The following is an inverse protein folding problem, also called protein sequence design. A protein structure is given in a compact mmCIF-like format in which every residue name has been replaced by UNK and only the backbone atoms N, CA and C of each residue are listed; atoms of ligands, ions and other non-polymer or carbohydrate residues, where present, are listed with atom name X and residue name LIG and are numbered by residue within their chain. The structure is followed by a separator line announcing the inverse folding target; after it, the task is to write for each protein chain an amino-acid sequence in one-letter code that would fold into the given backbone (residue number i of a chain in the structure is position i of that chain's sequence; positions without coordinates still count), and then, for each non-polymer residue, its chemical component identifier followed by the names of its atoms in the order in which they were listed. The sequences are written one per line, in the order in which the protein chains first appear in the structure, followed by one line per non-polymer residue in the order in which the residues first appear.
data_IF_247762221660
#
_entry.id   IF_247762221660
#
_cell.length_a   1.000
_cell.length_b   1.000
_cell.length_c   1.000
_cell.angle_alpha   90.00
_cell.angle_beta   90.00
_cell.angle_gamma   90.00
#
_symmetry.space_group_name_H-M   'P 1'
#
loop_
_entity.id
_entity.type
_entity.pdbx_description
1 polymer ?
#
# COMPACT_ATOMS: atom_id res chain seq x y z
N UNK A 1 3.75 9.07 -18.50
CA UNK A 1 2.91 8.74 -17.13
C UNK A 1 1.45 9.83 -16.85
N UNK A 2 0.45 9.27 -16.73
CA UNK A 2 -0.81 10.63 -16.79
C UNK A 2 -0.93 10.78 -15.28
N UNK A 3 -0.88 12.17 -15.35
CA UNK A 3 -1.00 13.18 -14.14
C UNK A 3 -2.65 12.38 -13.02
N UNK A 4 -3.44 12.21 -14.24
CA UNK A 4 -5.01 11.57 -13.44
C UNK A 4 -4.21 10.16 -12.86
N UNK A 5 -3.70 9.85 -13.60
CA UNK A 5 -4.00 7.75 -13.00
C UNK A 5 -2.74 8.33 -11.76
N UNK A 6 -1.66 9.09 -11.36
CA UNK A 6 -1.03 9.42 -10.47
C UNK A 6 -1.81 9.50 -9.25
N UNK A 7 -2.73 10.66 -9.30
CA UNK A 7 -3.92 10.97 -8.87
C UNK A 7 -4.62 10.40 -7.78
N UNK A 8 -5.28 9.48 -8.79
CA UNK A 8 -6.16 8.09 -8.23
C UNK A 8 -5.45 7.31 -7.07
N UNK A 9 -4.07 7.14 -7.66
CA UNK A 9 -2.95 6.29 -6.85
C UNK A 9 -2.63 6.99 -5.53
N UNK A 10 -2.38 8.25 -5.46
CA UNK A 10 -2.87 8.92 -4.15
C UNK A 10 -3.56 9.26 -3.45
N UNK A 11 -4.55 9.07 -3.71
CA UNK A 11 -5.95 8.99 -3.33
C UNK A 11 -6.34 7.79 -2.47
N UNK A 12 -6.10 6.72 -3.21
CA UNK A 12 -6.07 5.11 -2.88
C UNK A 12 -5.04 5.40 -1.66
N UNK A 13 -3.67 5.90 -1.83
CA UNK A 13 -3.12 5.45 -0.92
C UNK A 13 -3.18 6.67 0.21
N UNK A 14 -3.63 7.45 0.55
CA UNK A 14 -4.53 8.24 1.48
C UNK A 14 -4.94 7.66 2.35
N UNK A 15 -6.17 7.19 1.66
CA UNK A 15 -7.30 6.57 2.56
C UNK A 15 -6.94 4.83 3.04
N UNK A 16 -6.07 4.53 2.10
CA UNK A 16 -5.59 3.22 2.87
C UNK A 16 -4.79 3.18 3.89
N UNK A 17 -3.91 4.41 4.24
CA UNK A 17 -3.02 4.78 5.19
C UNK A 17 -4.21 5.87 6.20
N UNK A 18 -5.12 5.91 5.59
CA UNK A 18 -6.14 6.77 6.92
C UNK A 18 -6.80 5.48 7.59
N UNK A 19 -7.19 4.59 7.21
CA UNK A 19 -7.18 2.76 7.62
C UNK A 19 -6.74 2.60 8.63
N UNK A 20 -5.34 2.02 7.66
CA UNK A 20 -3.97 1.93 8.80
C UNK A 20 -3.97 2.87 10.21
N UNK A 21 -3.96 3.73 9.85
CA UNK A 21 -3.76 4.92 10.84
C UNK A 21 -4.75 4.33 11.96
N UNK A 22 -6.36 4.21 11.68
CA UNK A 22 -7.41 3.88 12.34
C UNK A 22 -7.65 2.63 13.25
N UNK A 23 -6.71 1.44 12.29
CA UNK A 23 -6.89 0.04 13.38
C UNK A 23 -5.77 0.27 13.91
N UNK A 24 -4.53 0.76 14.06
CA UNK A 24 -3.55 0.62 15.03
C UNK A 24 -3.81 0.13 16.43
N UNK A 25 -4.56 1.16 16.72
CA UNK A 25 -5.10 0.72 18.49
C UNK A 25 -5.84 -1.28 18.42
N UNK A 26 -6.42 -1.83 17.44
CA UNK A 26 -6.61 -2.89 17.45
C UNK A 26 -5.47 -3.69 17.70
N UNK A 27 -4.65 -3.84 16.18
CA UNK A 27 -3.86 -4.92 15.85
C UNK A 27 -2.30 -4.55 16.51
N UNK A 28 -2.34 -3.46 17.74
CA UNK A 28 -1.27 -3.22 18.66
C UNK A 28 -2.03 -4.78 20.23
N UNK A 29 -3.16 -4.56 20.42
CA UNK A 29 -3.83 -5.87 21.27
C UNK A 29 -3.59 -6.92 21.14
N UNK A 30 -3.79 -7.07 19.15
CA UNK A 30 -3.89 -8.77 18.63
C UNK A 30 -2.30 -9.12 18.60
N UNK A 31 -1.55 -8.26 18.26
CA UNK A 31 0.04 -8.98 17.87
C UNK A 31 0.82 -8.46 19.42
N UNK A 32 0.38 -7.94 20.77
CA UNK A 32 1.33 -7.43 22.06
C UNK A 32 2.15 -6.72 21.79
N UNK A 33 2.21 -5.97 20.75
CA UNK A 33 3.42 -4.97 20.58
C UNK A 33 2.92 -3.37 20.69
N UNK A 34 4.05 -2.61 20.77
CA UNK A 34 3.70 -1.82 21.47
C UNK A 34 3.67 -0.69 19.58
N UNK A 35 4.54 -1.30 19.07
CA UNK A 35 4.54 -0.50 17.38
C UNK A 35 3.65 0.50 16.93
N UNK A 36 3.79 1.82 16.86
CA UNK A 36 3.09 2.38 16.25
C UNK A 36 3.38 2.95 15.07
N UNK A 37 2.76 3.06 13.58
CA UNK A 37 3.78 4.19 12.79
C UNK A 37 3.14 5.30 13.09
N UNK A 38 2.38 5.97 13.41
CA UNK A 38 2.27 7.49 13.78
C UNK A 38 3.07 8.16 14.87
N UNK A 39 3.52 7.53 15.66
CA UNK A 39 4.37 7.79 16.85
C UNK A 39 5.44 7.77 16.51
N UNK A 40 5.76 6.39 15.80
CA UNK A 40 7.41 6.62 14.91
C UNK A 40 7.62 7.61 13.98
N UNK A 41 6.86 8.15 13.07
CA UNK A 41 6.75 9.20 12.31
C UNK A 41 6.85 10.93 13.07
N UNK A 42 5.60 10.89 14.01
CA UNK A 42 5.50 12.12 14.79
C UNK A 42 6.58 12.32 15.31
N UNK A 43 7.14 10.92 16.35
CA UNK A 43 8.30 11.62 17.22
C UNK A 43 9.81 11.51 16.78
N UNK A 44 9.73 11.21 15.14
CA UNK A 44 11.07 11.55 14.43
C UNK A 44 11.22 13.15 13.90
N UNK A 45 10.45 13.78 14.16
CA UNK A 45 10.14 15.25 14.03
C UNK A 45 9.44 16.15 15.30
N UNK A 46 9.03 15.98 15.99
CA UNK A 46 8.34 16.66 17.34
C UNK A 46 8.61 15.55 18.16
N UNK A 47 8.79 15.84 19.82
CA UNK A 47 8.92 15.07 20.91
C UNK A 47 7.41 15.95 22.07
N UNK A 48 6.67 17.24 21.27
CA UNK A 48 5.95 17.70 21.56
C UNK A 48 4.72 17.33 21.42
N UNK A 49 3.29 17.70 22.33
CA UNK A 49 2.05 17.21 22.21
C UNK A 49 1.26 17.16 20.69
N UNK A 50 1.97 18.13 19.78
CA UNK A 50 1.84 17.98 18.40
C UNK A 50 1.92 16.48 17.80
N UNK A 51 3.13 15.88 18.23
CA UNK A 51 3.62 14.35 17.49
C UNK A 51 2.38 13.39 17.09
N UNK A 52 1.32 13.47 17.19
CA UNK A 52 0.20 12.80 16.72
C UNK A 52 -0.44 13.11 15.49
N UNK A 53 -0.31 14.56 15.63
CA UNK A 53 -0.80 15.13 14.37
C UNK A 53 0.27 15.18 13.21
N UNK A 54 1.29 15.53 13.52
CA UNK A 54 2.34 15.61 12.73
C UNK A 54 2.79 14.33 12.04
N UNK A 55 2.90 12.87 12.96
CA UNK A 55 2.44 12.02 12.76
C UNK A 55 1.71 10.62 11.27
N UNK A 56 0.40 11.34 12.18
CA UNK A 56 -0.49 11.00 11.03
C UNK A 56 -0.10 11.48 9.87
N UNK A 57 -0.46 13.05 9.72
CA UNK A 57 0.19 13.51 8.12
C UNK A 57 1.31 13.06 7.34
N UNK A 58 2.55 12.96 8.04
CA UNK A 58 3.47 11.77 7.59
C UNK A 58 2.88 10.39 7.32
N UNK A 59 1.88 9.74 7.72
CA UNK A 59 1.77 8.42 7.10
C UNK A 59 0.79 8.61 6.61
N UNK A 60 -0.23 9.28 6.18
CA UNK A 60 -1.23 9.76 5.12
C UNK A 60 -0.29 10.31 4.02
N UNK A 61 0.53 10.95 4.04
CA UNK A 61 1.50 11.29 2.63
C UNK A 61 2.18 10.65 2.31
N UNK A 62 2.44 9.76 3.21
CA UNK A 62 3.99 8.37 2.49
C UNK A 62 3.06 7.08 2.03
N UNK A 63 1.53 7.02 2.56
CA UNK A 63 0.67 6.10 1.92
C UNK A 63 0.53 6.88 0.18
N UNK A 64 -0.10 8.43 0.21
CA UNK A 64 -0.21 9.09 -0.95
C UNK A 64 1.27 9.11 -2.32
N UNK A 65 2.01 8.89 -1.73
CA UNK A 65 3.26 8.92 -2.16
C UNK A 65 3.01 7.51 -2.62
N UNK A 66 3.13 6.17 -1.61
CA UNK A 66 3.16 5.29 -2.45
C UNK A 66 2.36 4.80 -3.38
N UNK A 67 0.79 5.21 -3.00
CA UNK A 67 -0.17 4.85 -4.38
C UNK A 67 -0.21 5.52 -5.45
N UNK A 68 0.77 6.58 -5.63
CA UNK A 68 0.81 7.34 -6.65
C UNK A 68 2.10 6.80 -7.42
N UNK A 69 3.19 5.70 -7.10
CA UNK A 69 4.05 5.17 -7.56
C UNK A 69 3.36 3.29 -7.58
N UNK A 70 3.04 2.96 -6.52
CA UNK A 70 2.10 2.10 -7.01
C UNK A 70 1.23 1.89 -8.39
N UNK A 71 0.41 2.89 -8.73
CA UNK A 71 -0.37 3.51 -10.13
C UNK A 71 0.74 2.97 -11.14
N UNK A 72 1.60 3.49 -11.24
CA UNK A 72 2.83 3.03 -12.45
C UNK A 72 3.46 1.48 -12.45
N UNK A 73 3.93 1.24 -11.39
CA UNK A 73 4.41 0.27 -11.17
C UNK A 73 3.23 -1.24 -11.49
N UNK A 74 2.40 -0.49 -11.04
CA UNK A 74 0.98 -1.88 -11.05
C UNK A 74 0.88 -2.91 -12.29
N UNK A 75 1.18 -2.27 -13.62
CA UNK A 75 0.95 -3.05 -15.00
C UNK A 75 1.78 -3.92 -14.69
N UNK A 76 3.18 -3.98 -14.12
CA UNK A 76 4.50 -5.26 -13.80
C UNK A 76 3.94 -6.00 -12.76
N UNK A 77 2.68 -5.89 -12.06
CA UNK A 77 1.93 -7.15 -11.23
C UNK A 77 1.36 -8.00 -11.75
N UNK A 78 1.17 -9.54 -11.21
CA UNK A 78 0.30 -10.55 -11.63
C UNK A 78 -0.75 -10.11 -10.66
N UNK A 79 -1.50 -11.14 -11.41
CA UNK A 79 -2.51 -11.34 -10.50
C UNK A 79 -4.02 -10.03 -10.76
N UNK A 80 -5.12 -10.16 -9.92
CA UNK A 80 -6.19 -8.95 -9.82
C UNK A 80 -5.72 -7.94 -8.51
N UNK A 81 -6.61 -7.09 -8.97
CA UNK A 81 -6.09 -5.62 -8.25
C UNK A 81 -5.59 -5.58 -6.57
N UNK A 82 -6.24 -6.41 -5.98
CA UNK A 82 -6.32 -6.40 -4.85
C UNK A 82 -4.78 -7.33 -4.45
N UNK A 83 -4.83 -8.78 -5.35
CA UNK A 83 -3.47 -9.29 -5.18
C UNK A 83 -2.14 -8.91 -5.47
N UNK A 84 -2.40 -7.36 -6.58
CA UNK A 84 -0.97 -5.96 -6.61
C UNK A 84 -0.92 -6.05 -5.77
N UNK A 85 -2.29 -5.32 -5.08
CA UNK A 85 -1.83 -4.19 -3.82
C UNK A 85 -1.18 -4.76 -2.75
N UNK A 86 -1.09 -5.72 -2.32
CA UNK A 86 -0.84 -7.36 -1.52
C UNK A 86 0.46 -7.37 -1.37
N UNK A 87 1.03 -7.72 -2.67
CA UNK A 87 2.34 -8.37 -3.33
C UNK A 87 3.46 -6.65 -3.02
N UNK A 88 2.74 -5.69 -3.53
CA UNK A 88 3.52 -4.35 -3.61
C UNK A 88 3.77 -4.00 -2.06
N UNK A 89 2.36 -3.94 -1.30
CA UNK A 89 2.65 -3.62 0.16
C UNK A 89 3.60 -4.45 0.69
N UNK A 90 3.39 -5.70 0.65
CA UNK A 90 4.47 -7.04 1.40
C UNK A 90 6.09 -7.13 1.06
N UNK A 91 5.83 -6.40 -0.37
CA UNK A 91 7.44 -6.60 -1.18
C UNK A 91 7.82 -5.10 -0.25
N UNK A 92 7.39 -3.78 -0.16
CA UNK A 92 8.03 -2.53 0.17
C UNK A 92 8.28 -3.34 1.93
N UNK A 93 7.39 -3.72 2.60
CA UNK A 93 7.88 -4.06 3.98
C UNK A 93 8.74 -4.98 4.15
N UNK A 94 9.30 -5.91 4.02
CA UNK A 94 10.40 -7.17 3.52
C UNK A 94 11.80 -5.94 3.26
N UNK A 95 11.49 -5.72 1.95
CA UNK A 95 12.88 -4.68 1.76
C UNK A 95 13.05 -3.32 2.82
N UNK A 96 12.31 -2.40 3.10
CA UNK A 96 12.33 -1.58 4.17
C UNK A 96 12.57 -1.83 5.73
N UNK A 97 12.75 -3.55 5.88
CA UNK A 97 12.26 -4.38 7.11
C UNK A 97 13.71 -4.00 7.83
N UNK A 98 14.60 -4.29 6.86
CA UNK A 98 15.91 -4.27 7.03
C UNK A 98 16.27 -3.11 7.81
N UNK A 99 16.05 -1.56 7.76
CA UNK A 99 16.21 -0.37 7.89
C UNK A 99 15.22 0.01 9.60
N UNK A 100 14.89 -1.17 9.73
CA UNK A 100 14.58 -1.13 11.33
C UNK A 100 15.98 -0.82 12.26
N UNK A 101 16.31 -1.47 11.92
CA UNK A 101 17.59 -1.16 12.32
C UNK A 101 18.76 0.43 12.58
N UNK A 102 18.25 0.96 11.42
CA UNK A 102 18.77 3.05 11.89
C UNK A 102 17.86 3.17 12.48
N UNK A 103 16.43 3.11 12.42
CA UNK A 103 15.41 3.63 13.26
C UNK A 103 15.92 3.50 14.78
N UNK A 104 16.38 1.84 14.69
CA UNK A 104 17.07 1.38 16.81
C UNK A 104 17.93 2.38 16.98
N UNK A 105 18.98 2.31 16.30
CA UNK A 105 19.88 3.09 16.29
C UNK A 105 19.75 4.97 16.56
N UNK A 106 19.19 5.25 15.55
CA UNK A 106 19.19 6.94 15.25
C UNK A 106 18.32 7.56 16.15
N UNK A 107 17.01 6.99 15.89
CA UNK A 107 15.49 7.43 16.31
C UNK A 107 15.64 8.54 17.35
N UNK A 108 15.18 10.12 17.36
CA UNK A 108 15.23 11.41 18.42
C UNK A 108 14.70 10.53 19.40
N UNK A 109 13.37 9.88 19.85
CA UNK A 109 12.91 9.16 20.37
C UNK A 109 13.31 7.82 21.08
N UNK A 110 14.22 7.47 20.72
CA UNK A 110 14.24 5.95 20.82
C UNK A 110 13.99 5.46 21.92
N UNK A 111 14.27 5.60 23.05
CA UNK A 111 13.73 5.30 24.32
C UNK A 111 12.05 4.87 24.85
N UNK A 112 11.86 5.40 23.88
CA UNK A 112 10.05 5.84 24.46
C UNK A 112 9.17 4.47 22.99
N UNK A 113 10.22 4.19 21.99
CA UNK A 113 9.71 3.54 20.99
C UNK A 113 10.09 1.88 21.03
N UNK A 114 9.01 0.88 20.73
CA UNK A 114 8.58 -0.05 20.63
C UNK A 114 10.49 -0.71 19.84
N UNK A 115 11.22 -1.55 20.45
CA UNK A 115 12.53 -2.00 19.21
C UNK A 115 11.79 -2.91 18.47
N UNK A 116 12.42 -2.73 17.00
CA UNK A 116 12.35 -3.45 15.87
C UNK A 116 12.72 -4.12 14.94
N UNK A 117 14.01 -3.81 15.72
CA UNK A 117 15.20 -4.77 14.82
C UNK A 117 15.18 -6.54 16.29
N UNK A 118 14.59 -7.40 15.46
CA UNK A 118 14.61 -8.46 15.93
C UNK A 118 12.63 -9.12 16.62
N UNK A 119 12.59 -8.03 16.32
CA UNK A 119 11.14 -7.98 17.54
C UNK A 119 10.39 -8.75 15.91
N UNK A 120 9.79 -10.23 16.50
CA UNK A 120 9.10 -11.23 15.74
C UNK A 120 7.69 -10.22 15.63
N UNK A 121 7.14 -9.89 16.82
CA UNK A 121 5.99 -9.42 16.92
C UNK A 121 5.57 -8.05 16.44
N UNK A 122 6.25 -7.37 16.31
CA UNK A 122 6.34 -6.26 15.29
C UNK A 122 6.65 -6.53 13.78
N UNK A 123 7.15 -7.11 13.80
CA UNK A 123 7.59 -7.97 12.25
C UNK A 123 5.93 -8.27 12.02
N UNK A 124 5.54 -9.66 12.24
CA UNK A 124 3.88 -10.07 12.16
C UNK A 124 2.66 -9.21 12.05
N UNK A 125 3.02 -7.90 13.12
CA UNK A 125 1.98 -6.72 13.06
C UNK A 125 1.99 -6.50 11.74
N UNK A 126 3.47 -5.59 11.15
CA UNK A 126 3.74 -4.70 10.19
C UNK A 126 3.36 -5.70 9.06
N UNK A 127 3.60 -7.21 8.94
CA UNK A 127 3.09 -7.59 7.82
C UNK A 127 1.55 -7.62 7.57
N UNK A 128 1.26 -7.72 8.62
CA UNK A 128 -1.01 -7.55 8.28
C UNK A 128 -0.91 -6.36 7.78
N UNK A 129 -0.43 -4.94 8.50
CA UNK A 129 -0.65 -3.81 8.13
C UNK A 129 -0.12 -3.26 6.83
N UNK A 130 1.29 -3.98 6.21
CA UNK A 130 1.53 -3.47 4.65
C UNK A 130 0.21 -4.26 3.77
N UNK A 131 -0.23 -5.82 4.38
CA UNK A 131 -1.10 -6.37 3.81
C UNK A 131 -2.81 -5.99 3.92
N UNK A 132 -2.94 -5.58 4.62
CA UNK A 132 -3.90 -4.57 4.60
C UNK A 132 -4.57 -3.22 4.26
N UNK A 133 -2.95 -2.85 3.94
CA UNK A 133 -3.12 -1.84 3.24
C UNK A 133 -3.06 -1.73 1.48
N UNK A 134 -2.00 -2.76 1.45
CA UNK A 134 -2.28 -3.47 0.34
C UNK A 134 -3.48 -3.53 -0.49
N UNK A 135 -4.46 -4.52 0.03
CA UNK A 135 -5.22 -4.68 -0.29
C UNK A 135 -6.33 -3.30 -0.91
N UNK A 136 -6.77 -2.63 0.68
CA UNK A 136 -7.28 -1.61 0.17
C UNK A 136 -7.06 -0.45 -0.57
N UNK A 137 -5.78 -0.21 -0.82
CA UNK A 137 -4.80 0.00 -1.99
C UNK A 137 -5.29 -0.33 -3.48
N UNK A 138 -4.97 -1.86 -3.89
CA UNK A 138 -5.26 -2.42 -4.79
C UNK A 138 -6.91 -2.54 -5.36
N UNK A 139 -7.94 -2.13 -4.02
CA UNK A 139 -9.41 -2.23 -4.42
C UNK A 139 -9.24 -0.66 -5.13
N UNK A 140 -9.32 0.11 -4.24
CA UNK A 140 -9.85 1.37 -4.27
C UNK A 140 -9.16 2.61 -5.35
N UNK A 141 -7.75 2.19 -5.78
CA UNK A 141 -6.85 2.75 -6.91
C UNK A 141 -7.37 2.14 -7.90
N UNK A 142 -8.12 0.44 -8.13
CA UNK A 142 -8.46 0.27 -9.36
C UNK A 142 -10.08 0.98 -10.01
N UNK A 143 -10.26 0.97 -8.79
CA UNK A 143 -11.74 1.66 -9.14
C UNK A 143 -12.13 3.24 -9.16
N UNK A 144 -10.66 4.05 -8.63
CA UNK A 144 -10.41 5.60 -8.95
C UNK A 144 -10.07 5.60 -10.24
N UNK A 145 -9.14 4.64 -10.99
CA UNK A 145 -8.12 4.59 -12.39
C UNK A 145 -8.95 3.86 -13.22
N UNK A 146 -10.23 2.69 -12.96
CA UNK A 146 -10.91 2.22 -14.11
C UNK A 146 -11.17 3.37 -15.20
N UNK A 147 -11.50 3.13 -16.58
CA UNK A 147 -11.84 3.69 -17.26
C UNK A 147 -13.66 3.57 -17.17
N UNK A 148 -14.58 4.14 -16.76
CA UNK A 148 -16.11 3.94 -17.15
C UNK A 148 -16.18 3.26 -18.59
N UNK A 149 -15.16 3.67 -19.68
CA UNK A 149 -15.62 4.13 -20.83
C UNK A 149 -14.72 3.03 -22.02
N UNK A 150 -14.27 2.47 -21.22
CA UNK A 150 -13.23 1.45 -22.25
C UNK A 150 -14.09 0.19 -22.16
N UNK A 151 -14.54 0.44 -23.49
CA UNK A 151 -15.43 -1.17 -24.41
C UNK A 151 -14.23 -2.38 -24.44
N UNK A 152 -14.54 -3.64 -24.48
CA UNK A 152 -13.77 -4.59 -24.89
C UNK A 152 -13.47 -4.36 -25.89
N UNK A 153 -12.02 -4.85 -26.29
CA UNK A 153 -11.88 -4.36 -27.87
C UNK A 153 -12.69 -5.09 -28.38
N UNK A 154 -13.28 -4.88 -29.89
CA UNK A 154 -14.36 -5.55 -30.35
C UNK A 154 -14.01 -7.01 -30.35
N UNK A 155 -14.50 -7.94 -30.47
CA UNK A 155 -14.50 -9.42 -30.58
C UNK A 155 -14.38 -9.49 -32.65
N UNK A 156 -13.28 -10.09 -32.94
CA UNK A 156 -13.39 -10.20 -34.10
C UNK A 156 -14.97 -10.81 -34.31
N UNK A 157 -15.58 -11.03 -35.17
CA UNK A 157 -16.76 -11.56 -35.43
C UNK A 157 -16.49 -12.01 -36.93
N UNK A 158 -16.29 -13.29 -36.82
CA UNK A 158 -16.41 -13.89 -38.04
C UNK A 158 -17.55 -13.58 -39.22
N UNK A 159 -17.61 -13.54 -40.36
CA UNK A 159 -18.62 -12.91 -41.30
C UNK A 159 -19.78 -14.17 -41.17
N UNK A 160 -19.56 -14.94 -40.92
CA UNK A 160 -20.72 -16.38 -40.68
C UNK A 160 -20.98 -15.92 -39.32
N UNK A 161 -21.44 -15.03 -38.65
CA UNK A 161 -21.60 -15.03 -37.14
C UNK A 161 -21.15 -16.49 -35.99
N UNK A 162 -19.79 -17.17 -36.58
CA UNK A 162 -19.13 -17.63 -35.28
C UNK A 162 -18.16 -17.14 -35.17
N UNK A 163 -17.52 -17.27 -33.69
CA UNK A 163 -16.33 -16.23 -33.34
C UNK A 163 -15.22 -16.93 -34.36
N UNK A 164 -13.83 -15.81 -34.08
CA UNK A 164 -12.74 -15.97 -35.15
C UNK A 164 -11.92 -17.38 -34.32
N UNK A 165 -11.82 -18.58 -35.19
CA UNK A 165 -11.29 -19.85 -34.54
C UNK A 165 -9.47 -19.50 -34.27
N UNK A 166 -9.36 -18.74 -35.09
CA UNK A 166 -7.84 -18.33 -35.32
C UNK A 166 -7.37 -17.50 -33.60
N UNK A 167 -8.04 -16.66 -33.05
CA UNK A 167 -7.89 -16.38 -31.60
C UNK A 167 -8.96 -17.05 -30.50
N UNK A 168 -9.71 -18.07 -30.87
CA UNK A 168 -9.39 -18.89 -29.84
C UNK A 168 -8.57 -19.53 -29.34
N UNK A 169 -7.81 -20.13 -30.69
CA UNK A 169 -6.61 -21.08 -30.40
C UNK A 169 -5.26 -20.47 -30.32
N UNK A 170 -5.40 -19.10 -30.01
CA UNK A 170 -3.94 -18.10 -29.67
C UNK A 170 -3.03 -18.04 -30.69
N UNK A 171 -2.95 -18.65 -32.07
CA UNK A 171 -2.32 -18.60 -32.84
C UNK A 171 -2.20 -16.89 -33.55
N UNK A 172 -1.53 -16.23 -32.68
CA UNK A 172 -0.98 -15.03 -33.52
C UNK A 172 0.72 -14.77 -33.49
#
# INVERSE_FOLDING_TARGET
MTMKRSLGGALGGTIAAGVWAAQQPLDRRVFRSGYDDVELLGKAVTQEREWPFVGLALHVQNGAVFGAIYAQVKPFLPGPPVVRGVLAGLTEHVALWSLTRLVDAYHPARRELEPLTGNARAFAQATWRHALFGALLGLIEHRLNADPGAEPPPVPVSSNGHGDIEVAVGVA
#
